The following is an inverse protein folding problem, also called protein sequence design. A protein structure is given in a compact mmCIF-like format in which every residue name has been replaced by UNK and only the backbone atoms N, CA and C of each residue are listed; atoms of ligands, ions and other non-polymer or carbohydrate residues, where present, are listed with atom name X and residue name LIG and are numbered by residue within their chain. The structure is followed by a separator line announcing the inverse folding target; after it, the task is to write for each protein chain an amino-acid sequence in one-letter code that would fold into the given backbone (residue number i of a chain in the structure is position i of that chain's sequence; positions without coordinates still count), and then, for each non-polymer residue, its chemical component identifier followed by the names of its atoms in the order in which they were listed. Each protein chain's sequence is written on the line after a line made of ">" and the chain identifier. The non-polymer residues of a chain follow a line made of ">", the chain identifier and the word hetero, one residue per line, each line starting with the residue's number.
data_IF_680951358892
#
_entry.id   IF_680951358892
#
_cell.length_a   1.000
_cell.length_b   1.000
_cell.length_c   1.000
_cell.angle_alpha   90.00
_cell.angle_beta   90.00
_cell.angle_gamma   90.00
#
_symmetry.space_group_name_H-M   'P 1'
#
loop_
_entity.id
_entity.type
_entity.pdbx_description
1 polymer ?
#
# COMPACT_ATOMS: atom_id res chain seq x y z
N UNK A 1 -12.70 15.70 -18.41
CA UNK A 1 -11.95 14.76 -17.43
C UNK A 1 -12.19 13.55 -17.42
N UNK A 2 -11.12 12.74 -16.54
CA UNK A 2 -11.32 11.66 -16.72
C UNK A 2 -12.07 10.49 -15.78
N UNK A 3 -12.95 9.74 -16.30
CA UNK A 3 -13.54 8.64 -15.37
C UNK A 3 -12.65 8.00 -14.19
N UNK A 4 -12.71 7.55 -13.32
CA UNK A 4 -11.70 6.46 -12.49
C UNK A 4 -12.55 5.40 -13.31
N UNK A 5 -11.38 4.64 -13.79
CA UNK A 5 -11.55 2.89 -14.09
C UNK A 5 -11.68 2.17 -13.43
N UNK A 6 -12.59 1.09 -13.42
CA UNK A 6 -12.60 -0.12 -12.15
C UNK A 6 -11.72 -0.44 -11.88
N UNK A 7 -10.47 -0.49 -13.45
CA UNK A 7 -9.49 -1.19 -12.69
C UNK A 7 -8.27 -0.58 -11.85
N UNK A 8 -8.35 0.71 -11.64
CA UNK A 8 -7.63 1.70 -10.90
C UNK A 8 -8.55 1.21 -9.16
N UNK A 9 -9.54 1.18 -9.23
CA UNK A 9 -10.09 0.86 -7.91
C UNK A 9 -10.23 -0.15 -7.38
N UNK A 10 -9.95 -1.44 -8.50
CA UNK A 10 -9.51 -2.42 -7.93
C UNK A 10 -8.47 -3.04 -7.57
N UNK A 11 -7.33 -1.87 -8.41
CA UNK A 11 -6.05 -2.11 -8.04
C UNK A 11 -5.70 -1.74 -6.85
N UNK A 12 -6.28 -0.42 -6.40
CA UNK A 12 -6.28 0.26 -4.71
C UNK A 12 -6.58 -0.51 -4.25
N UNK A 13 -7.97 -1.52 -4.00
CA UNK A 13 -8.72 -2.27 -3.33
C UNK A 13 -7.79 -3.50 -3.08
N UNK A 14 -7.27 -4.06 -3.86
CA UNK A 14 -6.62 -5.55 -3.70
C UNK A 14 -5.36 -5.09 -3.22
N UNK A 15 -4.59 -4.08 -3.67
CA UNK A 15 -3.17 -3.49 -3.06
C UNK A 15 -3.38 -3.49 -1.81
N UNK A 16 -4.44 -2.77 -0.97
CA UNK A 16 -4.50 -2.58 0.18
C UNK A 16 -4.77 -3.87 1.07
N UNK A 17 -5.51 -5.01 0.69
CA UNK A 17 -6.02 -5.48 1.01
C UNK A 17 -4.25 -7.15 1.65
N UNK A 18 -3.81 -7.13 0.55
CA UNK A 18 -2.22 -7.85 0.37
C UNK A 18 -1.64 -7.01 1.07
N UNK A 19 -1.46 -5.28 1.06
CA UNK A 19 -0.39 -4.79 1.92
C UNK A 19 -0.67 -5.35 3.33
N UNK A 20 -1.70 -5.17 3.81
CA UNK A 20 -2.53 -5.28 5.15
C UNK A 20 -2.60 -6.72 5.71
N UNK A 21 -2.56 -7.63 4.80
CA UNK A 21 -1.82 -9.07 5.17
C UNK A 21 -0.72 -9.37 5.33
N UNK A 22 0.25 -8.78 4.57
CA UNK A 22 1.02 -8.95 4.33
C UNK A 22 1.98 -8.60 5.81
N UNK A 23 1.45 -6.97 6.11
CA UNK A 23 2.20 -6.35 7.28
C UNK A 23 1.68 -7.58 8.44
N UNK A 24 0.51 -7.40 8.54
CA UNK A 24 -0.19 -8.91 9.65
C UNK A 24 0.82 -10.12 9.77
N UNK A 25 1.14 -10.44 8.94
CA UNK A 25 1.98 -11.69 8.84
C UNK A 25 3.11 -11.17 9.33
N UNK A 26 3.59 -10.63 8.72
CA UNK A 26 5.13 -9.92 9.08
C UNK A 26 5.27 -9.26 10.78
N UNK A 27 3.99 -9.05 11.41
CA UNK A 27 3.93 -8.53 12.85
C UNK A 27 4.01 -10.21 13.77
N UNK A 28 3.10 -10.74 12.90
CA UNK A 28 3.13 -12.14 13.64
C UNK A 28 4.80 -12.83 13.64
N UNK A 29 5.15 -12.34 12.91
CA UNK A 29 6.49 -13.26 12.79
C UNK A 29 7.71 -12.75 13.64
N UNK A 30 7.63 -11.07 13.58
CA UNK A 30 8.47 -10.56 14.29
C UNK A 30 7.79 -10.55 16.12
N UNK A 31 6.70 -10.39 16.19
CA UNK A 31 5.93 -9.62 17.47
C UNK A 31 5.45 -10.55 18.08
N UNK A 32 4.76 -12.14 16.98
CA UNK A 32 3.87 -12.95 18.10
C UNK A 32 3.12 -13.58 16.81
N UNK A 33 2.39 -14.60 17.12
CA UNK A 33 1.35 -15.16 16.31
C UNK A 33 0.12 -14.48 16.41
N UNK A 34 -0.31 -14.04 17.71
CA UNK A 34 -1.39 -13.07 17.97
C UNK A 34 -1.48 -12.39 17.28
N UNK A 35 -0.66 -11.93 16.59
CA UNK A 35 -0.44 -10.39 15.83
C UNK A 35 -1.77 -10.61 14.14
N UNK A 36 -1.60 -12.31 14.32
CA UNK A 36 -2.28 -12.75 13.25
C UNK A 36 -4.25 -12.09 13.31
N UNK A 37 -4.23 -11.82 14.24
CA UNK A 37 -5.72 -11.12 14.30
C UNK A 37 -5.77 -9.88 14.19
N UNK A 38 -4.67 -9.26 13.69
CA UNK A 38 -4.53 -7.99 13.15
C UNK A 38 -5.09 -7.89 11.56
N UNK A 39 -5.41 -9.24 10.88
CA UNK A 39 -5.60 -9.15 9.40
C UNK A 39 -7.36 -9.15 9.56
N UNK A 40 -7.77 -9.48 10.43
CA UNK A 40 -9.48 -9.30 11.07
C UNK A 40 -9.98 -8.26 11.44
N UNK A 41 -9.12 -7.37 11.34
CA UNK A 41 -9.50 -5.58 12.08
C UNK A 41 -10.13 -4.97 10.73
N UNK A 42 -11.29 -4.82 10.26
CA UNK A 42 -11.98 -4.32 9.40
C UNK A 42 -11.15 -2.92 9.21
N UNK A 43 -10.93 -1.90 10.06
CA UNK A 43 -10.66 -0.62 9.91
C UNK A 43 -9.05 -0.34 9.59
N UNK A 44 -8.33 -1.69 10.02
CA UNK A 44 -7.20 -1.53 8.89
C UNK A 44 -6.84 -1.21 7.56
N UNK A 45 -8.48 -2.02 6.86
CA UNK A 45 -8.25 -1.78 5.66
C UNK A 45 -8.62 -0.70 4.93
N UNK A 46 -9.34 -0.69 5.87
CA UNK A 46 -9.98 0.97 5.46
C UNK A 46 -9.12 1.44 5.40
N UNK A 47 -8.20 2.03 6.28
CA UNK A 47 -6.81 2.87 6.38
C UNK A 47 -6.03 2.57 5.44
N UNK A 48 -5.76 1.52 4.97
CA UNK A 48 -4.89 0.71 3.91
C UNK A 48 -5.11 1.56 2.69
N UNK A 49 -6.65 1.12 2.58
CA UNK A 49 -7.34 1.89 0.85
C UNK A 49 -7.19 3.22 0.74
N UNK A 50 -7.08 4.39 1.97
CA UNK A 50 -6.64 5.48 2.09
C UNK A 50 -5.19 5.69 1.69
N UNK A 51 -3.97 4.95 2.27
CA UNK A 51 -2.76 5.15 2.08
C UNK A 51 -2.72 5.02 0.49
N UNK A 52 -3.37 3.92 0.04
CA UNK A 52 -2.78 3.11 -0.95
C UNK A 52 -3.48 4.18 -2.22
N UNK A 53 -4.54 4.98 -2.03
CA UNK A 53 -5.58 5.77 -2.50
C UNK A 53 -4.59 6.99 -3.15
N UNK A 54 -3.80 7.34 -2.26
CA UNK A 54 -2.43 8.15 -2.75
C UNK A 54 -1.73 8.32 -4.02
N UNK A 55 -1.45 7.03 -4.47
CA UNK A 55 -0.58 5.99 -5.38
C UNK A 55 -1.07 7.32 -6.80
N UNK A 56 -2.09 6.62 -6.94
CA UNK A 56 -3.24 7.34 -8.29
C UNK A 56 -2.42 9.22 -8.44
N UNK A 57 -2.22 9.40 -7.34
CA UNK A 57 -2.41 11.18 -6.82
C UNK A 57 -0.88 11.54 -7.26
N UNK A 58 -0.15 10.67 -6.85
CA UNK A 58 1.15 10.87 -7.18
C UNK A 58 2.01 10.83 -8.21
N UNK A 59 1.46 9.79 -9.14
CA UNK A 59 1.24 9.08 -10.43
C UNK A 59 0.95 10.51 -11.36
N UNK A 60 0.00 11.27 -10.75
CA UNK A 60 -0.41 12.65 -11.57
C UNK A 60 0.39 13.90 -11.76
N UNK A 61 1.21 13.54 -10.35
CA UNK A 61 2.28 15.16 -10.10
C UNK A 61 3.42 14.74 -10.43
N UNK A 62 4.28 13.37 -10.42
CA UNK A 62 5.62 12.95 -10.59
C UNK A 62 5.32 11.67 -11.33
N UNK A 63 6.54 11.97 -12.07
CA UNK A 63 6.66 10.65 -13.28
C UNK A 63 8.05 10.32 -12.94
N UNK A 64 7.86 8.88 -13.53
CA UNK A 64 8.94 8.20 -13.51
C UNK A 64 9.45 7.24 -12.45
N UNK A 65 10.77 7.00 -11.81
CA UNK A 65 11.28 6.41 -11.21
C UNK A 65 11.02 7.32 -9.83
N UNK A 66 10.53 8.40 -9.78
CA UNK A 66 10.81 9.71 -8.56
C UNK A 66 9.05 9.11 -8.17
N UNK A 67 8.32 8.79 -9.16
CA UNK A 67 7.13 8.27 -8.67
C UNK A 67 7.00 7.48 -8.05
N UNK A 68 7.67 6.41 -8.15
CA UNK A 68 8.07 5.07 -7.89
C UNK A 68 8.55 5.56 -5.89
N UNK A 69 9.42 6.02 -6.28
CA UNK A 69 10.14 6.77 -4.82
C UNK A 69 9.28 7.16 -3.81
N UNK A 70 8.83 7.77 -4.23
CA UNK A 70 7.56 9.15 -3.79
C UNK A 70 6.39 8.31 -2.84
N UNK A 71 6.12 7.26 -3.78
CA UNK A 71 5.33 6.42 -3.32
C UNK A 71 5.45 4.74 -2.38
N UNK A 72 6.39 4.62 -2.37
CA UNK A 72 6.66 3.85 -0.92
C UNK A 72 7.07 4.53 0.06
N UNK A 73 7.66 5.59 -0.04
CA UNK A 73 8.15 6.82 0.91
C UNK A 73 6.55 6.92 1.76
N UNK A 74 5.68 7.45 0.91
CA UNK A 74 4.28 7.78 1.51
C UNK A 74 3.68 6.26 2.17
N UNK A 75 3.76 5.49 1.28
CA UNK A 75 3.27 4.02 2.33
C UNK A 75 3.72 3.29 3.41
N UNK A 76 5.44 3.72 3.60
CA UNK A 76 5.62 3.75 5.06
C UNK A 76 5.41 4.85 5.47
N UNK A 77 5.32 6.44 5.52
CA UNK A 77 5.44 7.05 6.43
C UNK A 77 3.79 7.44 7.01
N UNK A 78 2.22 7.34 6.08
CA UNK A 78 1.38 7.78 6.04
C UNK A 78 0.62 6.78 7.21
N UNK A 79 1.18 5.42 7.13
CA UNK A 79 0.28 4.57 8.12
C UNK A 79 1.19 4.50 9.37
N UNK A 80 2.21 4.98 9.28
CA UNK A 80 3.52 4.70 10.61
C UNK A 80 2.78 5.98 11.62
N UNK A 81 2.59 7.27 10.39
CA UNK A 81 2.26 8.27 11.31
C UNK A 81 0.55 7.88 11.85
N UNK A 82 -0.26 7.69 10.94
CA UNK A 82 -1.50 6.85 11.47
C UNK A 82 -1.47 6.25 12.91
N UNK A 83 -0.81 5.12 13.12
CA UNK A 83 -0.80 4.70 13.88
C UNK A 83 -0.24 5.06 14.82
N UNK A 84 1.18 6.20 14.84
CA UNK A 84 2.03 6.48 16.28
C UNK A 84 0.58 7.59 16.63
N UNK A 85 0.24 8.39 15.70
CA UNK A 85 -0.24 9.42 16.58
C UNK A 85 -1.63 9.80 16.24
N UNK A 86 -2.23 9.25 15.54
CA UNK A 86 -3.61 8.85 15.45
C UNK A 86 -4.73 7.55 16.44
N UNK A 87 -3.91 6.47 16.25
CA UNK A 87 -3.97 5.62 17.16
C UNK A 87 -3.26 5.13 18.01
N UNK A 88 -2.52 5.20 18.25
CA UNK A 88 -1.77 5.62 19.76
C UNK A 88 -0.73 4.43 19.80
N UNK A 89 -0.44 3.58 18.55
CA UNK A 89 0.11 2.49 18.66
C UNK A 89 1.52 2.26 19.74
N UNK A 90 1.62 1.48 20.43
CA UNK A 90 2.65 1.86 21.50
C UNK A 90 4.29 1.03 20.95
N UNK A 91 4.21 0.28 20.09
CA UNK A 91 5.48 -0.56 19.46
C UNK A 91 6.36 0.91 18.46
N UNK A 92 7.67 0.64 19.42
CA UNK A 92 8.55 1.75 18.54
C UNK A 92 8.53 1.85 16.96
N UNK A 93 8.65 3.24 16.68
CA UNK A 93 8.74 3.63 15.93
C UNK A 93 9.65 2.98 14.74
N UNK A 94 10.74 2.51 15.49
CA UNK A 94 11.82 1.45 14.09
C UNK A 94 10.68 0.25 13.45
N UNK A 95 9.97 -0.06 14.78
CA UNK A 95 8.98 -1.53 14.14
C UNK A 95 7.89 -1.11 13.62
N UNK A 96 7.32 -0.04 14.04
CA UNK A 96 6.25 0.70 12.86
C UNK A 96 7.07 0.73 11.89
N UNK A 97 8.00 1.49 11.27
CA UNK A 97 8.42 1.62 10.00
C UNK A 97 8.47 0.01 9.32
N UNK A 98 9.24 -0.50 9.91
CA UNK A 98 9.41 -2.36 9.45
C UNK A 98 8.58 -2.49 8.84
N UNK A 99 7.66 -2.84 9.88
CA UNK A 99 6.17 -3.34 9.51
C UNK A 99 5.25 -2.69 8.43
N UNK A 100 5.50 -1.54 8.61
CA UNK A 100 4.66 -0.70 7.38
C UNK A 100 5.79 -0.29 6.08
N UNK A 101 6.54 -1.25 5.88
CA UNK A 101 7.79 -0.87 4.95
C UNK A 101 7.39 -2.65 4.33
N UNK A 102 6.92 -3.52 4.80
CA UNK A 102 5.95 -4.70 4.19
C UNK A 102 5.44 -4.20 3.81
N UNK A 103 4.23 -3.73 4.16
CA UNK A 103 2.64 -3.42 4.07
C UNK A 103 3.02 -2.42 2.56
N UNK A 104 4.10 -1.61 2.49
CA UNK A 104 4.58 -0.92 0.96
C UNK A 104 4.91 -1.25 0.45
N UNK A 105 5.93 -2.05 0.51
CA UNK A 105 6.55 -3.03 -0.57
C UNK A 105 5.41 -4.16 -1.36
N UNK A 106 4.58 -4.66 -0.45
CA UNK A 106 3.66 -5.67 -0.92
C UNK A 106 2.55 -4.95 -1.72
N UNK A 107 1.90 -3.58 -1.18
CA UNK A 107 0.54 -2.70 -1.70
C UNK A 107 1.52 -2.34 -2.87
N UNK A 108 2.70 -1.90 -2.93
CA UNK A 108 3.29 -1.44 -4.23
C UNK A 108 3.25 -2.20 -5.32
N UNK A 109 4.16 -3.10 -4.78
CA UNK A 109 4.30 -4.43 -6.16
C UNK A 109 3.01 -5.04 -6.45
N UNK A 110 1.64 -4.97 -5.62
CA UNK A 110 0.49 -5.24 -6.11
C UNK A 110 -0.25 -4.25 -7.49
N UNK A 111 -0.14 -3.60 -6.36
CA UNK A 111 -0.65 -2.22 -7.55
C UNK A 111 0.12 -1.76 -8.46
N UNK A 112 0.91 -1.92 -8.93
CA UNK A 112 1.94 -2.02 -9.97
C UNK A 112 1.71 -3.01 -10.72
N UNK A 113 1.34 -4.80 -10.30
CA UNK A 113 1.20 -5.18 -11.00
C UNK A 113 -0.51 -5.39 -12.03
N UNK A 114 -0.98 -4.63 -11.44
CA UNK A 114 -2.31 -4.67 -11.60
C UNK A 114 -2.32 -3.37 -12.64
N UNK A 115 -2.13 -2.22 -12.58
CA UNK A 115 -1.75 -1.60 -13.28
C UNK A 115 -1.21 -2.12 -14.85
N UNK A 116 -0.02 -2.62 -14.58
CA UNK A 116 0.73 -3.08 -15.70
C UNK A 116 -0.23 -3.84 -17.01
N UNK A 117 -1.19 -4.65 -16.29
CA UNK A 117 -2.23 -5.33 -16.95
C UNK A 117 -3.13 -4.63 -17.58
N UNK A 118 -3.35 -3.68 -17.55
CA UNK A 118 -4.31 -2.38 -17.78
C UNK A 118 -3.46 -1.62 -19.30
N UNK A 119 -2.41 -1.62 -19.30
CA UNK A 119 -1.19 -1.52 -20.65
C UNK A 119 -2.03 -2.91 -22.03
N UNK A 120 -2.45 -1.80 -23.16
CA UNK A 120 -2.67 -2.84 -23.82
C UNK A 120 -1.42 -3.34 -24.56
N UNK A 121 -1.56 -4.39 -25.24
CA UNK A 121 -0.67 -5.66 -25.82
C UNK A 121 0.03 -4.14 -27.14
N UNK A 122 -0.68 -3.81 -27.91
CA UNK A 122 -0.15 -3.02 -28.93
C UNK A 122 0.76 -1.75 -28.55
N UNK A 123 0.24 -1.16 -27.24
CA UNK A 123 1.16 -0.22 -27.10
C UNK A 123 2.63 -0.65 -26.32
N UNK A 124 2.82 -1.90 -25.59
CA UNK A 124 3.93 -2.61 -25.36
C UNK A 124 4.84 -3.03 -26.76
N UNK A 125 4.21 -3.78 -27.79
CA UNK A 125 4.67 -3.93 -29.09
C UNK A 125 5.16 -2.59 -29.68
N UNK A 126 4.58 -1.52 -29.73
CA UNK A 126 4.95 -0.23 -30.34
C UNK A 126 6.25 0.54 -29.95
N UNK A 127 6.94 -0.15 -28.93
CA UNK A 127 8.42 0.36 -27.86
C UNK A 127 9.38 -0.84 -28.47
#
# INVERSE_FOLDING_TARGET
>A
MQAISYRLIFAVIVASVIGTLANALGAAMFLGSEKLALALVPGRYLVAIGCVAVLPFVERWVSGMKAHAVGLILLVLLPSLLAKLVFGATAPWLTVLLLNSVFAVAAWLTYRLIRRADVPPKALSSR
#
